data_IF_662753374008
#
_entry.id   IF_662753374008
#
_cell.length_a   1.000
_cell.length_b   1.000
_cell.length_c   1.000
_cell.angle_alpha   90.00
_cell.angle_beta   90.00
_cell.angle_gamma   90.00
#
_symmetry.space_group_name_H-M   'P 1'
#
loop_
_entity.id
_entity.type
_entity.pdbx_description
1 polymer ?
#
# COMPACT_ATOMS: atom_id res chain seq x y z
N UNK A 1 25.57 19.54 7.38
CA UNK A 1 23.99 19.59 7.24
C UNK A 1 23.30 19.06 7.82
N UNK A 2 22.20 18.75 7.85
CA UNK A 2 20.94 18.05 8.73
C UNK A 2 20.67 16.63 7.63
N UNK A 3 20.55 15.83 8.02
CA UNK A 3 20.24 14.24 6.97
C UNK A 3 18.96 14.67 6.42
N UNK A 4 18.16 14.55 5.29
CA UNK A 4 16.92 14.41 4.69
C UNK A 4 16.50 13.13 3.74
N UNK A 5 15.78 12.53 4.60
CA UNK A 5 15.53 10.74 3.84
C UNK A 5 13.95 11.13 3.11
N UNK A 6 14.01 11.18 2.01
CA UNK A 6 13.07 10.67 1.13
C UNK A 6 12.74 8.88 0.94
N UNK A 7 13.33 8.14 1.66
CA UNK A 7 13.33 7.01 1.65
C UNK A 7 12.05 6.26 2.28
N UNK A 8 12.00 7.11 3.19
CA UNK A 8 10.80 6.69 4.68
C UNK A 8 9.28 7.10 3.99
N UNK A 9 8.47 5.62 3.18
CA UNK A 9 6.99 6.04 3.42
C UNK A 9 6.15 5.43 4.51
N UNK A 10 6.66 6.19 5.32
CA UNK A 10 5.78 6.08 6.46
C UNK A 10 5.09 7.25 7.06
N UNK A 11 3.96 7.62 7.80
CA UNK A 11 3.41 9.13 8.30
C UNK A 11 4.78 9.39 9.04
N UNK A 12 3.99 11.15 9.34
CA UNK A 12 5.07 11.81 10.20
C UNK A 12 4.62 11.74 11.26
N UNK A 13 5.50 12.68 12.24
CA UNK A 13 4.27 12.41 13.55
C UNK A 13 3.70 13.13 13.80
N UNK A 14 3.37 14.02 13.09
CA UNK A 14 2.41 15.00 13.57
C UNK A 14 1.18 14.60 12.32
N UNK A 15 1.31 13.52 11.81
CA UNK A 15 0.04 12.48 11.07
C UNK A 15 -0.63 11.78 12.72
N UNK A 16 -0.17 11.68 13.37
CA UNK A 16 -0.71 10.73 14.41
C UNK A 16 -1.46 11.07 15.75
N UNK A 17 -2.45 10.56 15.25
CA UNK A 17 -3.45 10.95 16.67
C UNK A 17 -3.54 10.21 18.16
N UNK A 18 -2.48 10.68 19.04
CA UNK A 18 -1.66 10.72 20.42
C UNK A 18 -2.76 10.40 21.26
N UNK A 19 -3.65 11.62 21.59
CA UNK A 19 -4.60 12.18 22.35
C UNK A 19 -5.39 11.58 22.57
N UNK A 20 -6.02 10.88 21.07
CA UNK A 20 -7.54 10.47 20.83
C UNK A 20 -7.29 9.05 21.15
N UNK A 21 -6.10 8.45 20.33
CA UNK A 21 -5.48 6.80 20.63
C UNK A 21 -5.39 6.21 22.01
N UNK A 22 -5.00 7.29 22.89
CA UNK A 22 -4.86 6.91 24.29
C UNK A 22 -6.23 7.52 25.03
N UNK A 23 -7.17 8.05 24.48
CA UNK A 23 -8.26 7.90 24.98
C UNK A 23 -9.00 6.58 24.50
N UNK A 24 -8.78 6.72 23.39
CA UNK A 24 -9.85 5.33 22.85
C UNK A 24 -8.80 3.95 23.90
N UNK A 25 -7.70 3.69 24.22
CA UNK A 25 -6.93 2.76 24.21
C UNK A 25 -7.64 2.14 26.00
N UNK A 26 -7.78 3.42 26.57
CA UNK A 26 -8.34 3.66 28.13
C UNK A 26 -9.66 3.41 28.18
N UNK A 27 -10.87 3.59 27.23
CA UNK A 27 -11.87 3.42 27.30
C UNK A 27 -12.34 1.84 26.86
N UNK A 28 -11.55 1.38 25.64
CA UNK A 28 -11.85 0.19 25.83
C UNK A 28 -11.14 -0.92 26.80
N UNK A 29 -9.83 -0.84 27.08
CA UNK A 29 -9.58 -1.66 28.24
C UNK A 29 -10.73 -1.74 29.38
N UNK A 30 -11.03 -0.26 30.01
CA UNK A 30 -12.20 -0.63 31.02
C UNK A 30 -13.34 -0.84 30.64
N UNK A 31 -13.70 -0.73 28.75
CA UNK A 31 -15.28 -1.46 28.76
C UNK A 31 -15.12 -3.32 28.71
N UNK A 32 -13.90 -3.46 27.92
CA UNK A 32 -14.09 -4.59 27.30
C UNK A 32 -12.73 -5.49 27.24
N UNK A 33 -11.79 -5.09 28.65
CA UNK A 33 -10.48 -5.47 29.07
C UNK A 33 -10.35 -7.01 29.06
N UNK A 34 -11.27 -7.54 29.71
CA UNK A 34 -11.41 -9.06 30.04
C UNK A 34 -11.25 -9.82 28.53
N UNK A 35 -12.11 -9.11 27.53
CA UNK A 35 -12.07 -9.93 26.12
C UNK A 35 -10.90 -9.37 25.42
N UNK A 36 -10.49 -8.20 25.26
CA UNK A 36 -9.40 -8.01 24.51
C UNK A 36 -8.00 -8.58 24.82
N UNK A 37 -7.95 -8.45 26.11
CA UNK A 37 -6.46 -8.76 27.01
C UNK A 37 -6.73 -10.84 26.47
N UNK A 38 -7.42 -11.20 26.34
CA UNK A 38 -7.73 -12.66 26.30
C UNK A 38 -7.43 -13.24 24.62
N UNK A 39 -7.16 -14.31 24.38
CA UNK A 39 -7.13 -15.08 23.11
C UNK A 39 -8.90 -14.86 22.37
N UNK A 40 -8.96 -14.62 21.20
CA UNK A 40 -10.02 -14.37 20.37
C UNK A 40 -10.18 -15.08 19.07
N UNK A 41 -11.32 -14.92 18.50
CA UNK A 41 -10.94 -14.98 16.86
C UNK A 41 -9.73 -15.22 16.06
N UNK A 42 -9.44 -16.13 15.25
CA UNK A 42 -8.34 -15.67 14.16
C UNK A 42 -8.92 -14.75 12.85
N UNK A 43 -10.05 -14.78 13.32
CA UNK A 43 -10.55 -13.86 12.28
C UNK A 43 -10.62 -12.24 12.65
N UNK A 44 -10.21 -11.75 14.25
CA UNK A 44 -9.86 -10.87 14.54
C UNK A 44 -11.11 -10.35 15.51
N UNK A 45 -11.03 -9.22 15.56
CA UNK A 45 -11.95 -8.43 16.93
C UNK A 45 -13.49 -7.90 16.06
N UNK A 46 -14.36 -8.60 16.63
CA UNK A 46 -15.98 -8.89 15.91
C UNK A 46 -16.54 -7.55 15.60
N UNK A 47 -16.47 -6.56 16.35
CA UNK A 47 -16.55 -5.15 16.38
C UNK A 47 -16.46 -4.24 14.94
N UNK A 48 -15.29 -4.41 14.59
CA UNK A 48 -14.38 -4.13 13.72
C UNK A 48 -14.31 -4.64 12.70
N UNK A 49 -14.78 -5.66 12.86
CA UNK A 49 -15.00 -6.79 11.19
C UNK A 49 -16.98 -6.14 11.11
N UNK A 50 -17.71 -6.14 11.84
CA UNK A 50 -18.98 -5.74 11.50
C UNK A 50 -18.74 -4.30 11.02
N UNK A 51 -17.94 -3.25 11.33
CA UNK A 51 -17.96 -1.99 10.59
C UNK A 51 -17.40 -1.85 9.83
N UNK A 52 -16.60 -3.03 9.23
CA UNK A 52 -15.98 -3.30 7.88
C UNK A 52 -16.94 -3.62 7.20
N UNK A 53 -17.63 -4.42 7.39
CA UNK A 53 -18.66 -5.19 6.82
C UNK A 53 -20.14 -4.14 6.12
N UNK A 54 -20.10 -3.14 7.15
CA UNK A 54 -21.41 -1.81 6.66
C UNK A 54 -20.65 -0.75 5.75
N UNK A 55 -19.35 -0.98 5.94
CA UNK A 55 -18.57 -0.30 5.00
C UNK A 55 -18.53 -0.43 3.53
N UNK A 56 -17.96 -1.74 3.11
CA UNK A 56 -17.67 -2.68 2.40
C UNK A 56 -18.96 -3.25 1.51
N UNK A 57 -20.19 -2.78 2.33
CA UNK A 57 -21.39 -3.90 2.52
C UNK A 57 -21.08 -5.70 1.83
N UNK A 58 -20.13 -6.05 2.95
CA UNK A 58 -20.01 -7.22 2.88
C UNK A 58 -20.64 -7.71 3.96
N UNK A 59 -20.66 -9.19 4.19
CA UNK A 59 -21.22 -10.63 5.20
C UNK A 59 -19.65 -10.34 6.58
N UNK A 60 -19.60 -9.89 7.52
CA UNK A 60 -18.71 -9.80 7.91
C UNK A 60 -17.74 -11.47 8.68
N UNK A 61 -18.44 -12.15 7.85
CA UNK A 61 -17.46 -13.43 7.82
C UNK A 61 -16.67 -13.47 6.69
N UNK A 62 -16.51 -12.58 5.38
CA UNK A 62 -15.70 -12.98 4.96
C UNK A 62 -14.43 -11.62 4.83
N UNK A 63 -14.58 -11.09 6.12
CA UNK A 63 -13.48 -10.33 6.46
C UNK A 63 -12.89 -10.99 7.78
N UNK A 64 -11.14 -10.68 7.48
CA UNK A 64 -10.26 -11.22 8.01
C UNK A 64 -9.40 -10.01 8.68
N UNK A 65 -9.46 -10.02 9.97
CA UNK A 65 -8.29 -9.01 10.50
C UNK A 65 -6.82 -9.64 10.89
N UNK A 66 -5.67 -8.30 10.35
CA UNK A 66 -4.48 -9.20 10.57
C UNK A 66 -3.73 -8.30 11.36
N UNK A 67 -2.30 -8.43 11.60
CA UNK A 67 -1.46 -7.43 12.11
C UNK A 67 -1.37 -6.74 11.47
N UNK A 68 -1.63 -6.11 10.54
CA UNK A 68 -1.40 -5.04 9.18
C UNK A 68 -1.53 -6.19 7.91
N UNK A 69 -1.52 -5.06 6.46
CA UNK A 69 -1.64 -6.35 5.26
C UNK A 69 -0.75 -7.33 4.98
N UNK A 70 0.72 -6.77 5.39
CA UNK A 70 1.72 -8.35 4.89
C UNK A 70 1.41 -9.24 5.26
N UNK A 71 0.90 -8.99 6.63
CA UNK A 71 0.38 -10.57 7.56
C UNK A 71 -0.48 -11.65 6.90
N UNK A 72 -1.73 -10.87 6.41
CA UNK A 72 -2.51 -11.35 5.45
C UNK A 72 -1.71 -11.74 3.56
N UNK A 73 -0.96 -11.22 3.41
CA UNK A 73 -0.23 -11.51 2.22
C UNK A 73 0.50 -12.90 2.59
N UNK A 74 0.96 -13.22 3.72
CA UNK A 74 2.01 -14.23 4.14
C UNK A 74 0.98 -15.09 4.63
N UNK A 75 0.32 -14.86 4.68
CA UNK A 75 -1.31 -15.71 4.66
C UNK A 75 -1.53 -16.78 3.47
N UNK A 76 -2.17 -15.86 2.37
CA UNK A 76 -2.74 -16.50 1.00
C UNK A 76 -1.18 -17.01 0.48
N UNK A 77 0.15 -16.49 0.38
CA UNK A 77 1.61 -17.37 -0.15
C UNK A 77 1.43 -18.51 0.71
N UNK A 78 1.15 -18.73 1.92
CA UNK A 78 1.26 -20.16 2.79
C UNK A 78 0.01 -21.32 2.45
N UNK A 79 -1.29 -20.20 2.10
CA UNK A 79 -2.44 -21.07 1.66
C UNK A 79 -2.30 -21.50 0.40
N UNK A 80 -1.83 -20.95 -0.74
CA UNK A 80 -2.00 -21.33 -2.37
C UNK A 80 -0.14 -22.45 -2.18
N UNK A 81 0.53 -22.17 -1.70
CA UNK A 81 2.15 -23.03 -1.19
C UNK A 81 2.72 -22.78 -2.65
N UNK A 82 4.32 -23.72 -2.34
CA UNK A 82 5.15 -23.78 -3.22
C UNK A 82 4.95 -24.22 -4.57
N UNK A 83 5.40 -23.68 -5.37
CA UNK A 83 5.58 -24.24 -6.63
C UNK A 83 4.40 -23.33 -7.57
N UNK A 84 3.78 -22.55 -7.22
CA UNK A 84 2.63 -21.64 -7.68
C UNK A 84 3.17 -20.57 -7.62
N UNK A 85 2.42 -19.71 -8.68
CA UNK A 85 2.79 -18.63 -9.82
C UNK A 85 1.86 -17.62 -9.28
N UNK A 86 2.24 -16.21 -9.13
CA UNK A 86 1.68 -14.71 -8.81
C UNK A 86 2.13 -13.98 -9.93
N UNK A 87 1.44 -13.19 -10.48
CA UNK A 87 1.21 -12.12 -11.06
C UNK A 87 1.92 -10.50 -10.24
N UNK A 88 3.18 -10.13 -10.91
CA UNK A 88 3.18 -8.66 -10.02
C UNK A 88 3.78 -7.75 -10.90
N UNK A 89 2.92 -6.09 -10.37
CA UNK A 89 3.48 -5.31 -11.45
C UNK A 89 4.70 -5.05 -11.50
N UNK A 90 5.90 -4.73 -12.76
CA UNK A 90 6.61 -4.12 -12.65
C UNK A 90 7.09 -2.60 -13.36
N UNK A 91 7.55 -2.01 -12.47
CA UNK A 91 7.89 -2.09 -11.09
C UNK A 91 6.52 -2.14 -9.58
N UNK A 92 6.95 -3.10 -8.64
CA UNK A 92 6.01 -3.25 -7.91
C UNK A 92 6.52 -3.56 -6.17
N UNK A 93 5.61 -3.05 -4.92
CA UNK A 93 6.62 -3.12 -3.99
C UNK A 93 7.15 -4.43 -3.07
N UNK A 94 8.24 -3.69 -3.14
CA UNK A 94 9.47 -5.29 -2.53
C UNK A 94 9.39 -6.21 -2.01
N UNK A 95 8.21 -5.98 -0.51
CA UNK A 95 8.17 -6.74 0.69
C UNK A 95 7.30 -8.09 0.24
N UNK A 96 6.17 -7.90 -0.59
CA UNK A 96 5.29 -9.20 -1.33
C UNK A 96 6.29 -9.94 -2.04
N UNK A 97 7.48 -9.12 -2.87
CA UNK A 97 8.33 -10.05 -3.62
C UNK A 97 9.30 -10.90 -2.89
N UNK A 98 9.29 -10.74 -1.70
CA UNK A 98 10.50 -11.58 -0.85
C UNK A 98 9.64 -12.61 0.00
N UNK A 99 8.14 -12.44 0.31
CA UNK A 99 7.44 -12.97 0.90
C UNK A 99 7.03 -14.48 0.13
N UNK A 100 6.87 -14.26 -1.48
CA UNK A 100 6.49 -15.04 -2.51
C UNK A 100 7.89 -15.91 -2.25
N UNK A 101 9.28 -15.14 -2.54
CA UNK A 101 10.32 -15.62 -2.96
C UNK A 101 10.30 -17.31 -1.14
N UNK A 102 10.12 -16.53 -0.18
CA UNK A 102 10.65 -16.98 1.18
C UNK A 102 9.37 -18.36 1.15
N UNK A 103 8.31 -18.56 0.72
CA UNK A 103 7.10 -19.60 0.69
C UNK A 103 7.40 -19.98 -0.98
N UNK A 104 9.00 -20.05 -1.52
CA UNK A 104 8.68 -20.95 -3.02
C UNK A 104 7.96 -20.76 -3.75
N UNK A 105 7.04 -19.17 -4.35
CA UNK A 105 6.21 -18.91 -5.04
C UNK A 105 6.98 -18.11 -6.33
N UNK A 106 6.35 -18.45 -7.87
CA UNK A 106 6.76 -17.53 -8.70
C UNK A 106 6.44 -16.17 -8.90
N UNK A 107 6.94 -15.10 -8.90
CA UNK A 107 6.51 -13.92 -9.19
C UNK A 107 6.95 -13.74 -10.59
N UNK A 108 6.07 -13.55 -11.82
CA UNK A 108 5.75 -13.41 -13.19
C UNK A 108 5.82 -11.53 -13.14
N UNK A 109 6.78 -10.73 -13.65
CA UNK A 109 6.66 -9.39 -14.13
C UNK A 109 5.89 -8.86 -14.69
N UNK A 110 4.77 -8.15 -14.76
CA UNK A 110 3.79 -7.37 -15.85
C UNK A 110 3.92 -6.32 -15.85
N UNK A 111 4.04 -5.84 -17.14
CA UNK A 111 4.28 -4.50 -17.84
C UNK A 111 3.60 -3.17 -17.35
N UNK A 112 4.35 -1.97 -16.47
CA UNK A 112 3.32 -0.63 -16.72
C UNK A 112 3.45 0.17 -17.43
N UNK A 113 3.02 1.50 -17.61
CA UNK A 113 3.20 2.51 -18.56
C UNK A 113 2.58 3.76 -17.13
N UNK A 114 3.02 4.86 -17.30
CA UNK A 114 2.50 6.09 -17.07
C UNK A 114 0.82 6.12 -16.24
N UNK A 115 0.14 5.22 -16.63
CA UNK A 115 -1.35 5.18 -16.66
C UNK A 115 -1.50 4.06 -15.51
N UNK A 116 -0.40 3.30 -15.30
CA UNK A 116 -0.02 2.24 -14.15
C UNK A 116 0.09 0.80 -14.97
N UNK A 117 -0.72 -0.65 -14.27
CA UNK A 117 -0.48 -1.66 -14.96
C UNK A 117 -1.27 -1.38 -16.60
N UNK A 118 -0.97 -2.14 -17.87
CA UNK A 118 -0.95 -2.38 -19.11
C UNK A 118 -2.18 -3.67 -18.57
N UNK A 119 -3.07 -3.66 -19.35
CA UNK A 119 -3.85 -4.80 -19.63
C UNK A 119 -3.59 -5.59 -20.16
N UNK A 120 -3.29 -5.18 -21.48
CA UNK A 120 -2.43 -6.16 -22.49
C UNK A 120 -1.09 -7.00 -22.01
N UNK A 121 -0.64 -6.34 -20.86
CA UNK A 121 0.65 -7.52 -20.42
C UNK A 121 -0.14 -8.65 -19.42
N UNK A 122 -1.31 -8.59 -19.17
CA UNK A 122 -1.71 -8.93 -17.99
C UNK A 122 -2.03 -10.50 -18.72
N UNK A 123 -2.92 -9.98 -20.00
CA UNK A 123 -3.67 -10.66 -21.39
C UNK A 123 -2.09 -11.87 -21.43
N UNK A 124 -0.90 -11.32 -22.03
CA UNK A 124 -0.23 -11.99 -22.39
C UNK A 124 0.79 -12.70 -21.25
N UNK A 125 0.49 -12.37 -20.08
CA UNK A 125 1.03 -13.36 -18.85
C UNK A 125 0.08 -14.02 -18.65
N UNK A 126 -0.86 -14.24 -18.89
CA UNK A 126 -2.30 -15.58 -18.48
C UNK A 126 -1.78 -16.45 -19.87
N UNK A 127 -1.44 -15.84 -21.11
CA UNK A 127 -1.35 -17.09 -22.08
C UNK A 127 -0.43 -17.77 -22.05
N UNK A 128 0.99 -17.14 -21.60
CA UNK A 128 2.34 -17.62 -21.39
C UNK A 128 2.84 -18.51 -20.62
N UNK A 129 1.88 -17.67 -19.28
CA UNK A 129 2.14 -19.04 -18.20
C UNK A 129 0.86 -19.54 -17.28
N UNK A 130 -0.08 -19.32 -18.13
CA UNK A 130 -1.59 -20.07 -17.24
C UNK A 130 -2.08 -19.58 -16.43
N UNK A 131 -3.02 -19.99 -15.66
CA UNK A 131 -3.85 -18.96 -14.61
C UNK A 131 -3.03 -19.26 -13.26
N UNK A 132 -2.44 -17.67 -12.60
CA UNK A 132 -1.85 -17.82 -11.24
C UNK A 132 -2.34 -18.20 -10.30
N UNK A 133 -2.44 -18.15 -8.87
CA UNK A 133 -3.08 -18.56 -7.63
C UNK A 133 -3.80 -17.13 -7.22
N UNK A 134 -2.87 -16.30 -7.91
CA UNK A 134 -3.56 -14.53 -7.74
C UNK A 134 -2.91 -13.51 -8.92
N UNK A 135 -3.52 -12.40 -8.98
CA UNK A 135 -2.69 -11.23 -9.50
C UNK A 135 -2.53 -10.12 -8.82
N UNK A 136 -1.70 -9.70 -8.33
CA UNK A 136 -1.18 -8.90 -7.64
C UNK A 136 -0.92 -7.42 -7.87
N UNK A 137 -2.15 -6.51 -7.09
CA UNK A 137 -1.68 -5.20 -7.83
C UNK A 137 -2.37 -4.12 -6.92
N UNK A 138 -1.54 -2.80 -7.07
CA UNK A 138 -1.75 -1.34 -6.09
C UNK A 138 -2.30 -0.43 -6.64
N UNK A 139 -3.33 -0.62 -6.93
CA UNK A 139 -4.25 0.17 -8.37
C UNK A 139 -4.20 1.19 -7.86
N UNK A 140 -3.85 2.25 -6.72
CA UNK A 140 -4.44 3.38 -6.43
C UNK A 140 -3.33 4.17 -5.98
N UNK A 141 -2.74 4.89 -6.27
CA UNK A 141 -1.02 5.69 -5.74
C UNK A 141 -0.08 4.49 -5.28
N UNK A 142 -0.06 3.70 -6.60
CA UNK A 142 1.00 2.55 -6.60
C UNK A 142 2.14 2.65 -5.42
N UNK A 143 2.87 1.93 -5.15
CA UNK A 143 4.17 1.88 -4.23
C UNK A 143 5.29 0.82 -5.33
N UNK A 144 6.47 1.41 -6.19
CA UNK A 144 6.73 2.96 -5.93
C UNK A 144 6.25 3.96 -6.83
N UNK A 145 5.08 4.13 -7.93
CA UNK A 145 5.36 4.70 -9.01
C UNK A 145 3.94 5.76 -8.42
N UNK A 146 3.43 5.82 -7.59
CA UNK A 146 2.75 6.84 -7.78
C UNK A 146 1.32 7.18 -8.13
N UNK A 147 1.51 6.13 -9.65
CA UNK A 147 -0.09 6.08 -10.26
C UNK A 147 -0.85 5.51 -10.09
N UNK A 148 -1.92 5.92 -10.51
CA UNK A 148 -3.39 5.28 -10.26
C UNK A 148 -4.17 4.54 -11.48
N UNK A 149 -4.32 3.28 -11.33
CA UNK A 149 -4.76 2.54 -12.26
C UNK A 149 -6.79 3.43 -12.86
N UNK A 150 -6.58 3.57 -14.00
CA UNK A 150 -7.79 3.88 -14.60
C UNK A 150 -8.96 3.12 -14.46
N UNK A 151 -9.89 3.55 -14.27
CA UNK A 151 -11.36 2.26 -14.42
C UNK A 151 -11.87 1.56 -15.70
N UNK A 152 -11.73 1.95 -16.82
CA UNK A 152 -11.00 1.35 -17.77
C UNK A 152 -10.88 0.25 -17.88
N UNK A 153 -9.13 0.62 -17.46
CA UNK A 153 -8.04 -0.52 -17.02
C UNK A 153 -8.60 -1.69 -16.21
N UNK A 154 -9.03 -1.27 -14.94
CA UNK A 154 -9.31 -2.15 -13.66
C UNK A 154 -10.18 -2.87 -14.47
N UNK A 155 -11.65 -2.71 -15.32
CA UNK A 155 -12.65 -3.27 -16.00
C UNK A 155 -12.16 -4.03 -16.58
N UNK A 156 -10.90 -3.91 -17.52
CA UNK A 156 -10.65 -4.60 -18.70
C UNK A 156 -9.20 -6.20 -18.28
N UNK A 157 -9.02 -5.52 -17.07
CA UNK A 157 -7.57 -6.31 -15.55
C UNK A 157 -9.03 -7.51 -15.10
N UNK A 158 -9.91 -7.08 -14.46
CA UNK A 158 -10.85 -8.30 -14.04
C UNK A 158 -11.56 -9.11 -15.12
N UNK A 159 -11.95 -8.54 -15.99
CA UNK A 159 -12.49 -9.35 -17.41
C UNK A 159 -11.71 -10.51 -17.65
N UNK A 160 -10.14 -10.07 -17.78
CA UNK A 160 -8.89 -11.18 -18.04
C UNK A 160 -9.08 -12.35 -17.11
N UNK A 161 -9.14 -11.85 -15.85
CA UNK A 161 -9.19 -12.56 -14.75
C UNK A 161 -10.35 -13.80 -14.43
N UNK A 162 -11.37 -12.99 -14.59
CA UNK A 162 -12.38 -13.58 -14.92
C UNK A 162 -12.76 -14.82 -15.65
N UNK A 163 -12.33 -14.54 -17.10
CA UNK A 163 -12.36 -15.40 -17.89
C UNK A 163 -11.37 -16.48 -17.61
N UNK A 164 -9.58 -15.95 -16.79
CA UNK A 164 -9.23 -17.33 -17.03
C UNK A 164 -9.33 -18.22 -15.45
N UNK A 165 -10.36 -17.33 -14.55
CA UNK A 165 -10.47 -18.17 -13.56
C UNK A 165 -9.65 -17.81 -12.46
N UNK A 166 -8.33 -16.65 -12.62
CA UNK A 166 -8.23 -16.08 -11.79
C UNK A 166 -8.27 -15.07 -10.64
N UNK A 167 -7.57 -15.29 -9.18
CA UNK A 167 -8.08 -14.11 -8.20
C UNK A 167 -7.40 -12.92 -8.54
N UNK A 168 -7.91 -11.56 -8.11
CA UNK A 168 -7.01 -10.41 -7.77
C UNK A 168 -6.85 -10.17 -6.38
N UNK A 169 -5.71 -9.87 -6.18
CA UNK A 169 -5.36 -9.45 -4.62
C UNK A 169 -4.93 -7.55 -5.20
N UNK A 170 -6.02 -7.11 -4.40
CA UNK A 170 -6.42 -5.17 -4.61
C UNK A 170 -6.03 -4.81 -3.10
N UNK A 171 -4.30 -4.50 -3.45
CA UNK A 171 -3.80 -3.84 -2.06
C UNK A 171 -3.92 -2.62 -2.17
N UNK A 172 -4.94 -1.93 -0.98
CA UNK A 172 -4.75 -0.93 -1.13
C UNK A 172 -5.30 0.39 0.15
N UNK A 173 -3.76 0.23 0.72
CA UNK A 173 -2.94 1.25 1.67
C UNK A 173 -3.42 2.50 1.35
N UNK A 174 -3.24 3.29 0.37
CA UNK A 174 -3.56 4.55 -0.12
C UNK A 174 -5.05 5.38 -0.47
N UNK A 175 -6.03 4.86 -0.87
CA UNK A 175 -7.41 5.11 -1.86
C UNK A 175 -7.43 6.15 -0.66
N UNK A 176 -7.37 6.27 0.47
CA UNK A 176 -8.34 7.71 1.45
C UNK A 176 -7.24 8.42 1.31
N UNK A 177 -5.95 8.17 1.24
CA UNK A 177 -4.81 9.19 1.27
C UNK A 177 -5.00 10.19 -0.33
N UNK A 178 -6.11 10.77 -0.67
CA UNK A 178 -6.37 11.27 -1.63
C UNK A 178 -6.74 12.88 -1.82
N UNK A 179 -5.74 13.46 -2.72
CA UNK A 179 -5.76 15.39 -2.51
C UNK A 179 -6.78 15.95 -3.09
N UNK A 180 -7.21 15.39 -4.72
CA UNK A 180 -7.45 15.39 -5.73
C UNK A 180 -8.19 14.38 -6.34
N UNK A 181 -8.79 14.81 -7.16
CA UNK A 181 -9.55 14.13 -8.67
C UNK A 181 -10.56 13.34 -8.34
N UNK A 182 -10.91 11.99 -8.73
CA UNK A 182 -12.04 11.06 -7.93
C UNK A 182 -11.81 9.96 -8.23
N UNK A 183 -12.41 9.09 -6.92
CA UNK A 183 -11.49 7.96 -6.71
C UNK A 183 -11.93 6.45 -8.02
N UNK A 184 -11.52 6.31 -9.12
CA UNK A 184 -12.10 5.36 -9.53
C UNK A 184 -12.51 4.09 -8.97
N UNK A 185 -13.64 3.50 -9.70
CA UNK A 185 -14.66 1.96 -8.82
C UNK A 185 -13.03 1.04 -8.50
N UNK A 186 -13.31 0.79 -7.21
CA UNK A 186 -11.75 -0.89 -6.92
C UNK A 186 -12.22 -1.79 -7.95
N UNK A 187 -11.15 -2.69 -7.88
CA UNK A 187 -11.69 -3.53 -8.60
C UNK A 187 -12.35 -4.78 -8.03
N UNK A 188 -12.65 -4.56 -6.46
CA UNK A 188 -13.45 -5.77 -5.65
C UNK A 188 -14.54 -5.18 -6.08
N UNK A 189 -15.28 -3.77 -6.19
CA UNK A 189 -16.09 -3.21 -6.58
C UNK A 189 -16.96 -3.67 -7.66
N UNK A 190 -16.03 -3.82 -8.39
CA UNK A 190 -16.34 -4.57 -10.37
C UNK A 190 -16.93 -5.57 -9.70
N UNK A 191 -16.00 -6.65 -8.99
CA UNK A 191 -16.25 -7.76 -9.08
C UNK A 191 -15.61 -8.60 -8.15
N UNK A 192 -16.09 -9.00 -6.65
CA UNK A 192 -16.53 -8.75 -5.66
C UNK A 192 -15.87 -10.53 -5.50
N UNK A 193 -16.05 -11.58 -6.19
CA UNK A 193 -16.24 -12.66 -6.36
C UNK A 193 -14.53 -13.09 -6.92
N UNK A 194 -13.81 -12.11 -7.68
CA UNK A 194 -12.50 -12.54 -8.37
C UNK A 194 -11.73 -11.45 -7.48
N UNK A 195 -11.82 -10.60 -6.74
CA UNK A 195 -11.30 -9.62 -5.90
C UNK A 195 -11.43 -10.15 -4.56
N UNK A 196 -9.95 -10.68 -4.07
CA UNK A 196 -9.68 -9.95 -2.54
C UNK A 196 -9.15 -9.12 -2.48
N UNK A 197 -10.30 -8.27 -1.29
CA UNK A 197 -9.33 -6.63 -1.18
C UNK A 197 -8.51 -6.45 -0.10
N UNK A 198 -7.51 -5.77 0.35
CA UNK A 198 -6.65 -5.52 1.10
C UNK A 198 -6.42 -3.81 2.04
N UNK A 199 -6.69 -3.82 2.52
CA UNK A 199 -6.39 -1.79 2.97
C UNK A 199 -5.21 -2.57 4.63
N UNK A 200 -5.09 -1.42 5.20
CA UNK A 200 -4.98 -1.17 6.65
C UNK A 200 -4.97 0.45 6.93
N UNK A 201 -4.89 0.40 8.43
CA UNK A 201 -5.15 2.05 9.03
C UNK A 201 -3.57 2.49 9.43
N UNK A 202 -2.63 1.28 8.55
CA UNK A 202 -1.26 2.52 8.67
C UNK A 202 -0.92 3.45 8.47
N UNK A 203 -1.94 4.11 7.21
CA UNK A 203 -1.44 5.13 6.17
C UNK A 203 -2.72 6.29 6.52
N UNK A 204 -3.33 5.82 7.65
CA UNK A 204 -4.21 6.68 8.07
C UNK A 204 -4.98 6.66 9.01
N UNK A 205 -4.33 5.87 10.37
CA UNK A 205 -4.57 6.53 11.68
C UNK A 205 -2.97 6.29 12.35
N UNK A 206 -2.53 5.49 12.05
CA UNK A 206 -0.79 4.93 12.98
C UNK A 206 -0.58 3.43 12.80
N UNK A 207 0.71 3.50 12.03
CA UNK A 207 1.82 2.32 11.48
C UNK A 207 1.88 1.69 12.68
N UNK A 208 1.92 2.24 13.41
CA UNK A 208 2.51 1.60 15.19
C UNK A 208 1.22 0.27 15.81
N UNK A 209 0.09 0.78 15.33
CA UNK A 209 -1.28 -0.23 15.67
C UNK A 209 -1.07 -1.48 15.07
N UNK A 210 -0.79 -1.74 14.07
CA UNK A 210 -0.63 -2.70 12.95
C UNK A 210 -1.94 -3.47 13.15
N UNK A 211 -2.87 -2.46 12.24
CA UNK A 211 -4.32 -3.08 11.77
C UNK A 211 -4.50 -2.93 10.46
N UNK A 212 -4.73 -4.32 9.95
CA UNK A 212 -5.20 -4.49 8.77
C UNK A 212 -6.40 -5.19 8.01
N UNK A 213 -6.56 -5.06 7.19
CA UNK A 213 -7.60 -6.11 6.75
C UNK A 213 -7.57 -6.88 5.29
N UNK A 214 -8.50 -7.87 5.18
CA UNK A 214 -8.85 -8.91 4.25
C UNK A 214 -10.13 -9.00 3.94
N UNK A 215 -10.89 -8.84 2.73
CA UNK A 215 -12.33 -9.20 2.22
C UNK A 215 -12.05 -10.19 1.26
N UNK A 216 -12.55 -11.54 1.50
CA UNK A 216 -11.97 -12.58 0.75
C UNK A 216 -13.53 -12.77 0.08
N UNK A 217 -13.31 -13.98 -0.86
CA UNK A 217 -14.48 -14.77 -1.48
C UNK A 217 -14.78 -15.49 -0.41
N UNK A 218 -16.10 -16.05 -0.03
CA UNK A 218 -16.55 -16.74 1.36
C UNK A 218 -15.59 -17.91 1.10
N UNK A 219 -15.02 -18.54 0.14
CA UNK A 219 -14.64 -20.00 -0.55
C UNK A 219 -13.00 -19.75 0.75
N UNK A 220 -12.72 -18.46 0.67
CA UNK A 220 -11.46 -18.65 1.30
C UNK A 220 -11.18 -18.08 2.43
N UNK A 221 -12.50 -17.79 2.87
CA UNK A 221 -12.75 -17.10 4.11
C UNK A 221 -12.14 -17.62 5.68
N UNK A 222 -12.61 -19.07 6.00
CA UNK A 222 -12.57 -20.62 6.83
C UNK A 222 -11.27 -20.75 6.54
N UNK A 223 -10.54 -21.48 5.31
CA UNK A 223 -8.94 -21.88 4.91
C UNK A 223 -7.97 -20.78 5.78
N UNK A 224 -8.36 -19.42 5.09
CA UNK A 224 -7.56 -18.70 5.97
C UNK A 224 -7.80 -18.10 7.80
N UNK A 225 -8.89 -18.37 7.97
CA UNK A 225 -8.82 -18.24 9.33
C UNK A 225 -8.19 -19.07 10.25
N UNK A 226 -8.36 -20.65 9.34
CA UNK A 226 -7.31 -21.76 9.94
C UNK A 226 -6.06 -21.62 9.79
N UNK A 227 -5.53 -21.11 8.83
CA UNK A 227 -4.01 -20.66 9.06
C UNK A 227 -3.50 -20.07 10.04
N UNK A 228 -4.68 -18.72 10.32
CA UNK A 228 -4.30 -17.89 11.35
C UNK A 228 -4.10 -18.36 12.58
N UNK A 229 -5.40 -19.40 13.06
CA UNK A 229 -5.51 -19.81 14.16
C UNK A 229 -4.29 -20.85 14.53
N UNK A 230 -3.68 -21.41 13.16
CA UNK A 230 -2.18 -22.53 13.47
C UNK A 230 -1.06 -21.67 13.42
N UNK A 231 -1.20 -20.82 12.92
CA UNK A 231 -0.06 -19.53 13.42
C UNK A 231 0.84 -18.56 14.03
N UNK A 232 -0.67 -17.89 14.40
CA UNK A 232 -0.70 -16.96 15.62
C UNK A 232 -1.82 -17.35 16.61
N UNK A 233 -2.55 -17.37 16.11
CA UNK A 233 -3.96 -18.18 17.39
C UNK A 233 -5.19 -17.18 17.28
N UNK A 234 -4.49 -15.60 17.72
CA UNK A 234 -5.48 -14.85 17.18
C UNK A 234 -4.51 -13.45 17.06
N UNK A 235 -4.93 -12.23 16.14
CA UNK A 235 -4.00 -10.93 16.07
C UNK A 235 -4.21 -10.45 17.24
N UNK A 236 -3.92 -8.91 16.99
CA UNK A 236 -3.72 -8.04 18.23
C UNK A 236 -5.04 -7.17 18.58
N UNK A 237 -5.94 -8.11 19.54
CA UNK A 237 -7.22 -7.30 19.50
C UNK A 237 -7.46 -6.17 20.24
N UNK A 238 -6.54 -5.91 21.44
CA UNK A 238 -6.07 -4.60 21.47
C UNK A 238 -6.25 -3.62 20.73
N UNK A 239 -5.44 -3.49 19.58
CA UNK A 239 -4.99 -2.58 18.66
C UNK A 239 -6.71 -2.26 18.10
N UNK A 240 -6.61 -3.56 17.19
CA UNK A 240 -8.24 -3.69 16.78
C UNK A 240 -9.32 -2.70 17.59
N UNK A 241 -9.53 -3.11 18.78
CA UNK A 241 -10.20 -2.98 19.43
C UNK A 241 -10.16 -1.13 19.39
N UNK A 242 -9.24 -0.58 19.66
CA UNK A 242 -8.63 0.76 20.05
C UNK A 242 -9.17 1.61 18.32
N UNK A 243 -8.53 0.97 17.49
CA UNK A 243 -8.68 1.64 15.91
C UNK A 243 -10.78 1.24 15.58
N UNK A 244 -11.31 0.32 16.45
CA UNK A 244 -12.82 0.40 16.46
C UNK A 244 -13.15 1.55 16.85
N UNK A 245 -12.79 1.83 18.55
CA UNK A 245 -13.49 2.82 19.11
C UNK A 245 -13.36 4.37 18.62
N UNK A 246 -11.73 4.43 18.09
CA UNK A 246 -11.40 5.55 17.16
C UNK A 246 -12.42 6.17 16.14
N UNK A 247 -13.06 4.44 15.25
CA UNK A 247 -14.12 5.18 14.30
C UNK A 247 -15.07 5.54 14.83
N UNK A 248 -15.75 4.67 15.72
CA UNK A 248 -16.96 4.82 16.39
C UNK A 248 -17.56 6.22 16.85
N UNK A 249 -16.46 7.04 18.06
CA UNK A 249 -16.45 8.33 18.41
C UNK A 249 -16.64 9.27 17.18
N UNK A 250 -16.25 8.56 15.70
CA UNK A 250 -16.04 10.10 14.90
C UNK A 250 -14.97 10.74 14.59
N UNK A 251 -14.04 10.07 15.45
CA UNK A 251 -12.30 10.83 15.39
C UNK A 251 -11.95 10.59 13.86
N UNK A 252 -12.42 9.43 12.90
CA UNK A 252 -11.39 9.27 11.90
C UNK A 252 -11.43 10.12 10.63
N UNK A 253 -13.00 11.21 10.29
CA UNK A 253 -12.85 11.28 9.06
C UNK A 253 -12.21 13.19 9.44
N UNK A 254 -12.08 13.96 10.42
CA UNK A 254 -11.45 14.88 11.27
C UNK A 254 -10.16 14.36 10.76
N UNK A 255 -9.38 13.06 11.55
CA UNK A 255 -7.72 12.94 11.31
C UNK A 255 -7.57 12.55 10.01
N UNK A 256 -8.66 11.80 9.27
CA UNK A 256 -8.07 11.26 7.48
C UNK A 256 -8.23 12.80 6.84
N UNK A 257 -8.92 14.46 7.01
CA UNK A 257 -9.09 15.39 6.40
C UNK A 257 -7.70 15.87 7.19
N UNK A 258 -6.97 16.04 8.14
CA UNK A 258 -5.94 16.26 8.51
C UNK A 258 -4.36 15.86 7.61
N UNK A 259 -4.56 14.79 7.89
CA UNK A 259 -3.58 13.64 7.41
C UNK A 259 -3.76 14.29 5.55
N UNK A 260 -4.88 14.29 5.45
CA UNK A 260 -4.77 14.46 3.73
C UNK A 260 -4.26 16.12 3.23
N UNK A 261 -4.96 17.33 3.83
CA UNK A 261 -4.42 18.61 4.11
C UNK A 261 -2.74 18.88 4.22
N UNK A 262 -2.15 18.06 5.03
CA UNK A 262 -0.64 18.16 5.22
C UNK A 262 0.27 17.41 4.13
N UNK A 263 -0.28 16.22 3.91
CA UNK A 263 1.01 15.17 2.77
C UNK A 263 0.11 16.23 1.26
N UNK A 264 -0.84 16.46 1.42
CA UNK A 264 -0.78 17.61 -0.39
C UNK A 264 -0.16 18.91 0.11
N UNK A 265 0.15 19.34 0.85
CA UNK A 265 1.33 20.66 0.91
C UNK A 265 2.56 20.01 0.83
N UNK A 266 2.79 18.71 1.33
CA UNK A 266 4.21 18.31 0.82
C UNK A 266 4.47 17.83 -0.53
N UNK A 267 3.36 17.37 -0.68
CA UNK A 267 3.35 16.73 -2.49
C UNK A 267 3.48 17.88 -3.04
N UNK A 268 3.02 18.76 -3.18
CA UNK A 268 2.87 19.98 -4.09
C UNK A 268 4.30 20.92 -3.67
N UNK A 269 5.03 20.84 -2.55
CA UNK A 269 6.04 20.72 -2.41
C UNK A 269 7.12 19.99 -3.43
N UNK A 270 7.33 19.16 -3.12
CA UNK A 270 7.93 17.73 -4.03
C UNK A 270 7.73 18.09 -5.80
N UNK A 271 6.81 18.47 -5.91
CA UNK A 271 6.34 19.06 -7.14
C UNK A 271 7.31 19.51 -8.20
N UNK A 272 6.70 21.08 -7.03
CA UNK A 272 7.49 22.37 -7.24
C UNK A 272 8.55 22.35 -7.35
N UNK A 273 9.51 21.82 -6.42
CA UNK A 273 11.23 21.80 -6.23
C UNK A 273 11.49 20.72 -7.54
N UNK A 274 10.60 19.91 -8.21
CA UNK A 274 11.47 18.75 -8.89
C UNK A 274 10.74 19.68 -10.30
N UNK A 275 10.14 21.08 -10.74
CA UNK A 275 9.72 21.54 -11.54
C UNK A 275 11.13 22.26 -11.46
N UNK A 276 11.13 22.95 -10.37
CA UNK A 276 12.18 24.02 -10.64
C UNK A 276 13.92 23.23 -10.71
N UNK A 277 14.31 22.22 -10.43
CA UNK A 277 15.65 22.13 -10.43
C UNK A 277 16.08 20.82 -11.17
N UNK A 278 14.83 19.68 -11.68
CA UNK A 278 15.33 18.61 -12.05
C UNK A 278 15.15 18.54 -13.73
N UNK A 279 16.31 19.55 -14.57
CA UNK A 279 15.54 19.64 -15.76
C UNK A 279 15.67 18.43 -16.25
N UNK A 280 15.48 17.78 -17.09
CA UNK A 280 15.61 17.01 -18.34
C UNK A 280 15.29 15.47 -17.48
N UNK A 281 14.87 15.53 -16.47
CA UNK A 281 14.16 14.20 -15.78
C UNK A 281 12.99 14.32 -15.89
N UNK A 282 11.85 12.92 -15.57
CA UNK A 282 10.40 13.13 -15.41
C UNK A 282 10.28 12.63 -14.37
N UNK A 283 8.85 12.85 -13.90
CA UNK A 283 8.55 12.19 -12.63
C UNK A 283 6.44 11.86 -12.81
N UNK A 284 6.26 11.20 -12.01
CA UNK A 284 4.85 10.97 -11.81
C UNK A 284 3.75 12.03 -11.08
N UNK A 285 3.02 12.17 -11.42
CA UNK A 285 2.07 13.51 -11.02
C UNK A 285 1.07 12.73 -9.38
N UNK A 286 1.33 12.08 -8.66
CA UNK A 286 0.36 11.49 -8.13
C UNK A 286 -0.71 12.58 -7.27
N UNK A 287 -1.73 12.24 -7.55
CA UNK A 287 -2.99 12.73 -7.15
C UNK A 287 -3.81 12.58 -5.78
N UNK A 288 -2.73 11.96 -4.90
CA UNK A 288 -2.54 10.96 -3.34
C UNK A 288 -1.53 10.06 -2.94
N UNK A 289 -1.31 9.58 -2.23
CA UNK A 289 -0.38 8.38 -1.87
C UNK A 289 0.46 9.11 -0.97
N UNK A 290 2.07 9.11 -1.06
CA UNK A 290 2.87 8.88 -0.37
C UNK A 290 4.22 9.48 -1.17
N UNK A 291 4.30 8.93 -2.51
CA UNK A 291 5.58 8.25 -3.20
C UNK A 291 5.11 9.53 -4.52
N UNK A 292 6.64 9.74 -4.93
CA UNK A 292 6.69 10.08 -6.95
C UNK A 292 7.72 9.46 -6.63
N UNK A 293 7.40 9.27 -8.00
CA UNK A 293 8.68 8.00 -9.25
C UNK A 293 9.07 8.94 -10.11
N UNK A 294 10.69 9.62 -9.82
CA UNK A 294 11.43 10.20 -10.41
C UNK A 294 12.45 8.68 -11.51
N UNK A 295 12.11 9.89 -12.72
CA UNK A 295 13.39 9.40 -13.91
C UNK A 295 14.03 10.28 -14.31
N UNK A 296 15.59 9.88 -13.96
CA UNK A 296 16.28 10.53 -14.14
C UNK A 296 16.69 10.29 -15.98
N UNK A 297 17.51 11.46 -16.31
CA UNK A 297 18.00 11.49 -18.20
C UNK A 297 18.09 9.73 -18.15
N UNK A 298 18.36 9.66 -19.58
CA UNK A 298 19.04 8.41 -20.35
C UNK A 298 20.13 8.35 -19.81
N UNK A 299 20.89 7.16 -19.37
CA UNK A 299 22.22 7.01 -19.27
C UNK A 299 22.57 7.18 -17.79
N UNK A 300 21.95 8.07 -17.16
CA UNK A 300 22.70 8.47 -15.80
C UNK A 300 22.11 7.34 -14.59
N UNK A 301 23.01 6.79 -13.81
CA UNK A 301 22.83 5.61 -12.92
C UNK A 301 21.98 6.54 -11.35
N UNK A 302 21.01 5.89 -10.80
CA UNK A 302 20.84 6.71 -9.81
C UNK A 302 21.64 6.31 -9.06
N UNK A 303 22.08 5.05 -8.19
CA UNK A 303 23.16 5.23 -7.02
C UNK A 303 24.26 6.11 -6.97
N UNK A 304 25.06 6.55 -8.46
CA UNK A 304 25.64 7.66 -8.14
C UNK A 304 25.31 8.81 -7.88
N UNK A 305 24.69 9.16 -7.98
CA UNK A 305 23.47 10.09 -7.92
C UNK A 305 23.28 10.38 -7.05
N UNK A 306 22.73 9.45 -6.09
CA UNK A 306 22.56 9.25 -4.65
C UNK A 306 23.61 9.13 -3.78
N UNK A 307 24.75 8.90 -4.19
CA UNK A 307 26.06 8.64 -3.68
C UNK A 307 26.86 10.32 -3.38
N UNK A 308 26.51 10.76 -4.24
CA UNK A 308 26.90 12.31 -4.24
C UNK A 308 25.72 13.13 -3.85
N UNK A 309 24.46 12.89 -3.60
CA UNK A 309 24.02 13.88 -3.25
C UNK A 309 24.11 14.35 -1.36
N UNK A 310 24.88 15.28 -1.13
CA UNK A 310 24.97 15.72 0.13
C UNK A 310 24.11 15.07 1.53
N UNK A 311 23.84 14.41 1.97
CA UNK A 311 23.22 14.22 3.48
C UNK A 311 21.46 13.81 2.37
N UNK A 312 21.34 13.71 1.61
CA UNK A 312 20.05 13.33 0.66
C UNK A 312 19.87 11.27 1.01
N UNK A 313 18.67 11.25 1.48
CA UNK A 313 18.66 9.72 1.17
C UNK A 313 17.12 8.97 0.15
N UNK A 314 17.01 8.09 -0.86
CA UNK A 314 15.72 7.79 -1.37
C UNK A 314 15.77 6.33 -1.34
N UNK A 315 14.84 5.90 -2.29
CA UNK A 315 15.34 4.40 -2.86
C UNK A 315 14.85 4.21 -4.01
N UNK A 316 16.61 3.14 -4.67
CA UNK A 316 16.55 3.28 -6.01
C UNK A 316 15.51 2.45 -6.07
N UNK A 317 14.93 2.51 -7.90
CA UNK A 317 13.88 2.22 -8.41
C UNK A 317 14.33 0.46 -8.59
N UNK A 318 15.68 0.04 -8.77
CA UNK A 318 16.04 -1.39 -9.08
C UNK A 318 15.39 -1.78 -7.63
N UNK A 319 15.73 -1.66 -6.33
CA UNK A 319 14.79 -2.01 -5.11
C UNK A 319 13.48 -3.04 -6.10
N UNK A 320 12.86 -1.76 -6.39
CA UNK A 320 11.09 -2.22 -7.21
C UNK A 320 11.23 -3.03 -8.49
N UNK A 321 12.27 -3.30 -9.32
CA UNK A 321 12.07 -3.84 -10.38
C UNK A 321 12.82 -3.09 -11.68
N UNK A 322 12.64 -1.43 -11.17
CA UNK A 322 12.92 -0.58 -12.02
C UNK A 322 13.57 -0.37 -12.77
N UNK A 323 14.14 0.54 -13.77
CA UNK A 323 15.47 0.98 -14.52
C UNK A 323 16.06 1.56 -13.49
N UNK A 324 17.93 1.73 -13.91
CA UNK A 324 19.05 1.91 -13.28
C UNK A 324 18.95 3.81 -13.09
N UNK A 325 18.30 4.13 -13.70
CA UNK A 325 18.11 5.60 -13.54
C UNK A 325 16.92 6.38 -12.98
N UNK A 326 16.44 5.35 -12.36
CA UNK A 326 15.11 5.81 -11.39
C UNK A 326 14.95 5.82 -9.53
N UNK A 327 14.41 6.60 -9.70
CA UNK A 327 14.38 6.52 -8.13
C UNK A 327 12.71 7.01 -7.49
N UNK A 328 12.51 6.05 -5.87
CA UNK A 328 10.90 6.50 -5.68
C UNK A 328 11.82 7.70 -4.19
N UNK A 329 10.80 8.79 -4.19
CA UNK A 329 10.93 9.60 -3.56
C UNK A 329 9.55 9.61 -2.80
N UNK A 330 9.83 9.64 -1.31
CA UNK A 330 8.41 9.57 -0.44
C UNK A 330 8.62 11.18 0.13
N UNK A 331 7.24 11.65 0.22
CA UNK A 331 7.69 12.78 0.37
C UNK A 331 6.49 13.06 2.20
N UNK A 332 6.06 11.89 2.43
CA UNK A 332 5.01 11.48 3.18
C UNK A 332 5.55 12.30 4.90
N UNK A 333 6.76 12.31 5.30
CA UNK A 333 7.92 12.05 6.56
C UNK A 333 8.50 13.57 6.48
N UNK A 334 8.56 14.17 5.33
CA UNK A 334 9.48 15.15 5.78
C UNK A 334 8.94 16.62 6.04
N UNK A 335 9.24 17.89 5.79
CA UNK A 335 8.74 19.31 5.78
C UNK A 335 8.83 19.34 4.42
N UNK A 336 7.52 20.69 3.99
CA UNK A 336 7.77 21.51 3.01
C UNK A 336 9.30 22.07 2.51
N UNK A 337 9.87 22.18 3.53
CA UNK A 337 11.48 23.09 3.39
C UNK A 337 12.35 22.09 3.40
N UNK A 338 12.21 21.18 4.09
CA UNK A 338 13.29 19.77 3.83
C UNK A 338 13.13 19.09 2.48
N UNK A 339 11.99 19.04 1.78
CA UNK A 339 11.66 18.62 0.69
C UNK A 339 12.49 19.74 -0.45
N UNK A 340 12.16 20.95 -0.38
CA UNK A 340 12.73 22.16 -1.13
C UNK A 340 14.40 21.74 -0.98
N UNK A 341 14.92 21.70 -0.07
CA UNK A 341 16.21 21.96 0.47
C UNK A 341 16.51 20.23 -0.38
N UNK A 342 16.16 19.01 -0.42
CA UNK A 342 16.74 17.91 -0.64
C UNK A 342 16.51 17.69 -2.24
N UNK A 343 15.80 18.30 -2.48
CA UNK A 343 15.47 18.42 -4.00
C UNK A 343 16.37 19.02 -5.13
N UNK A 344 17.12 19.73 -4.25
CA UNK A 344 17.79 21.34 -4.52
C UNK A 344 19.63 20.62 -4.52
N UNK A 345 19.46 19.68 -3.67
CA UNK A 345 20.52 18.74 -3.35
C UNK A 345 20.91 17.75 -4.26
N UNK A 346 19.80 16.99 -4.82
CA UNK A 346 19.46 15.81 -5.57
C UNK A 346 19.93 16.43 -7.31
N UNK A 347 19.37 17.61 -7.48
CA UNK A 347 19.61 18.12 -8.72
C UNK A 347 20.88 18.00 -8.95
N UNK A 348 21.42 18.80 -8.11
CA UNK A 348 23.12 19.31 -7.77
C UNK A 348 23.84 18.20 -8.36
N UNK A 349 23.48 17.28 -7.72
CA UNK A 349 24.41 15.85 -7.75
C UNK A 349 24.39 15.07 -9.50
N UNK A 350 23.01 15.14 -9.75
CA UNK A 350 22.66 15.02 -11.46
C UNK A 350 23.27 15.78 -12.51
N UNK A 351 23.62 16.98 -11.87
CA UNK A 351 24.14 18.11 -13.23
C UNK A 351 25.49 17.67 -12.98
N UNK A 352 26.24 17.50 -11.73
CA UNK A 352 27.47 16.90 -11.67
C UNK A 352 27.92 15.41 -12.21
N UNK A 353 27.04 14.68 -13.06
CA UNK A 353 27.09 13.55 -13.51
C UNK A 353 27.14 13.53 -14.99
#
# INVERSE_FOLDING_TARGET
>A
MEPISFARGVPAPECLPEEELADCARAVLERDGKTILSYGSGAGYGPLRELLGDWFKVAPGRIILTNGALQGFVLLAQHFGRGQTVFVEDPTYDRPLKILRENGMTAVPMAMDDDGLIPGAVKEALDTHGTPSFIYSIPTFQNPSGRTLPEDRRREIVGYAQAAGALILEDDPYGLVRFEGTAPSSMFDISRETTIYTSSFSKTISPGLRVGWYIVPESLAAPLVDRANATYITPVLLSQAVIFEFIDRGNFEPNLTRVNDLLRARRDAMLAALDRHMTGSRWSHPEGGYFVWLELPEGTNAKEVLDRAEGVTAVLGTDFGGGENTIRLAYSYVSPEEIADGVERLAAAVTTA
#
